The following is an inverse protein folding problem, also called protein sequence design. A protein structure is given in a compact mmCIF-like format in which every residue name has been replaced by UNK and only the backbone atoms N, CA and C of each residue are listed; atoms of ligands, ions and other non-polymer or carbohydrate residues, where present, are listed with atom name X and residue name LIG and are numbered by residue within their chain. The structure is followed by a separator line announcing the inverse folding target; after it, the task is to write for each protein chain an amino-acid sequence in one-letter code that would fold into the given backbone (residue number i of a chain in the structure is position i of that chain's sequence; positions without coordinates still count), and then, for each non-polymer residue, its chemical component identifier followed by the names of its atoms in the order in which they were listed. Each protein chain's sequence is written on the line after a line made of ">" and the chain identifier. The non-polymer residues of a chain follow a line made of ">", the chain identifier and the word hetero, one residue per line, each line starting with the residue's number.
data_IF_942143712036
#
_entry.id   IF_942143712036
#
_cell.length_a   1.000
_cell.length_b   1.000
_cell.length_c   1.000
_cell.angle_alpha   90.00
_cell.angle_beta   90.00
_cell.angle_gamma   90.00
#
_symmetry.space_group_name_H-M   'P 1'
#
loop_
_entity.id
_entity.type
_entity.pdbx_description
1 polymer ?
#
# COMPACT_ATOMS: atom_id res chain seq x y z
N UNK A 1 30.38 18.41 11.71
CA UNK A 1 29.72 17.73 10.43
C UNK A 1 29.01 18.71 9.80
N UNK A 2 28.97 19.27 8.44
CA UNK A 2 27.64 20.16 7.91
C UNK A 2 26.70 20.30 8.26
N UNK A 3 26.34 21.38 7.79
CA UNK A 3 24.62 21.45 8.15
C UNK A 3 23.88 20.26 7.29
N UNK A 4 24.49 20.43 5.89
CA UNK A 4 24.06 20.28 5.10
C UNK A 4 24.06 18.21 4.96
N UNK A 5 25.12 17.97 5.72
CA UNK A 5 24.63 16.22 5.56
C UNK A 5 23.47 15.80 6.59
N UNK A 6 23.38 16.54 7.70
CA UNK A 6 22.31 16.93 8.47
C UNK A 6 20.88 16.58 8.08
N UNK A 7 20.88 17.43 7.18
CA UNK A 7 19.61 17.97 6.49
C UNK A 7 19.46 16.87 5.36
N UNK A 8 20.44 16.30 4.73
CA UNK A 8 20.19 14.97 3.58
C UNK A 8 19.67 13.66 4.81
N UNK A 9 20.66 13.28 5.55
CA UNK A 9 19.94 12.12 6.59
C UNK A 9 18.16 12.14 6.86
N UNK A 10 18.04 13.68 7.21
CA UNK A 10 16.52 13.78 7.65
C UNK A 10 15.52 13.06 6.30
N UNK A 11 16.02 13.81 4.89
CA UNK A 11 15.20 13.83 4.16
C UNK A 11 15.39 12.01 3.44
N UNK A 12 16.63 11.37 3.88
CA UNK A 12 16.22 9.96 3.75
C UNK A 12 15.82 9.41 4.67
N UNK A 13 15.22 9.77 5.72
CA UNK A 13 14.08 9.41 6.77
C UNK A 13 13.00 9.09 6.18
N UNK A 14 12.59 10.33 5.28
CA UNK A 14 11.42 10.52 5.28
C UNK A 14 10.61 9.64 3.86
N UNK A 15 12.15 9.32 3.17
CA UNK A 15 11.72 7.88 2.11
C UNK A 15 10.88 6.57 2.79
N UNK A 16 10.30 6.37 2.17
CA UNK A 16 9.31 4.89 2.45
C UNK A 16 10.63 3.83 2.01
N UNK A 17 10.83 2.63 3.34
CA UNK A 17 11.88 1.96 2.79
C UNK A 17 10.91 0.98 1.97
N UNK A 18 11.73 0.66 0.54
CA UNK A 18 11.20 0.15 0.17
C UNK A 18 12.05 -1.58 -0.46
N UNK A 19 11.34 -2.59 -0.20
CA UNK A 19 11.91 -3.96 -0.54
C UNK A 19 11.47 -4.51 -2.23
N UNK A 20 12.58 -4.59 -3.04
CA UNK A 20 11.63 -5.18 -4.63
C UNK A 20 11.09 -4.14 -5.33
N UNK A 21 11.21 -2.83 -4.92
CA UNK A 21 10.53 -1.52 -5.50
C UNK A 21 9.28 -1.43 -4.97
N UNK A 22 8.75 -2.52 -3.81
CA UNK A 22 7.31 -1.89 -3.53
C UNK A 22 7.78 -1.35 -1.86
N UNK A 23 7.18 -0.64 -1.22
CA UNK A 23 7.32 -0.27 0.14
C UNK A 23 6.86 -1.75 1.18
N UNK A 24 7.51 -1.83 1.93
CA UNK A 24 7.79 -3.41 3.00
C UNK A 24 6.72 -3.69 3.82
N UNK A 25 5.34 -2.59 4.63
CA UNK A 25 4.43 -2.85 4.82
C UNK A 25 3.58 -3.84 3.82
N UNK A 26 3.37 -3.14 2.54
CA UNK A 26 2.22 -3.90 1.96
C UNK A 26 2.67 -4.83 1.36
N UNK A 27 3.87 -5.20 0.98
CA UNK A 27 4.43 -5.94 0.45
C UNK A 27 4.78 -7.03 1.76
N UNK A 28 4.72 -7.35 2.66
CA UNK A 28 4.60 -8.18 4.01
C UNK A 28 2.82 -8.79 4.00
N UNK A 29 2.38 -8.27 3.98
CA UNK A 29 0.57 -8.50 4.21
C UNK A 29 0.55 -9.20 2.98
N UNK A 30 0.53 -8.63 1.49
CA UNK A 30 0.74 -9.04 0.21
C UNK A 30 0.74 -10.83 0.46
N UNK A 31 2.28 -10.78 0.92
CA UNK A 31 3.21 -11.89 1.01
C UNK A 31 2.43 -12.79 1.60
N UNK A 32 1.74 -12.65 2.88
CA UNK A 32 1.36 -13.58 3.83
C UNK A 32 -0.41 -13.63 3.38
N UNK A 33 -1.20 -13.09 2.79
CA UNK A 33 -2.32 -12.87 1.85
C UNK A 33 -1.78 -13.88 0.42
N UNK A 34 -1.04 -13.95 -0.30
CA UNK A 34 -0.51 -15.09 -0.84
C UNK A 34 -0.80 -16.51 -0.42
N UNK A 35 0.17 -16.24 0.54
CA UNK A 35 0.83 -17.86 1.12
C UNK A 35 -0.44 -18.68 1.74
N UNK A 36 -1.69 -17.58 2.92
CA UNK A 36 -3.28 -18.06 3.28
C UNK A 36 -3.97 -18.44 2.54
N UNK A 37 -3.95 -17.62 0.73
CA UNK A 37 -5.38 -17.77 0.22
C UNK A 37 -4.92 -18.65 -0.76
N UNK A 38 -3.77 -19.02 -1.27
CA UNK A 38 -2.89 -20.18 -1.62
C UNK A 38 -3.29 -20.95 -1.01
N UNK A 39 -2.84 -21.62 0.07
CA UNK A 39 -2.93 -23.02 0.67
C UNK A 39 -4.56 -23.20 1.13
N UNK A 40 -5.28 -22.17 1.31
CA UNK A 40 -6.70 -22.45 1.50
C UNK A 40 -7.76 -22.71 0.29
N UNK A 41 -7.25 -21.96 -0.79
CA UNK A 41 -7.97 -21.69 -1.77
C UNK A 41 -7.54 -23.14 -2.63
N UNK A 42 -6.28 -23.84 -2.56
CA UNK A 42 -5.81 -25.44 -3.04
C UNK A 42 -6.62 -26.20 -2.30
N UNK A 43 -6.55 -26.04 -1.11
CA UNK A 43 -7.27 -26.94 -0.03
C UNK A 43 -8.94 -27.31 -0.66
N UNK A 44 -9.26 -26.42 -0.56
CA UNK A 44 -10.86 -25.90 -0.58
C UNK A 44 -11.27 -26.02 -2.54
N UNK A 45 -10.79 -25.96 -3.28
CA UNK A 45 -11.41 -25.70 -4.78
C UNK A 45 -10.18 -26.17 -5.32
N UNK A 46 -9.07 -27.15 -4.96
CA UNK A 46 -8.16 -27.77 -5.97
C UNK A 46 -7.73 -26.27 -6.88
N UNK A 47 -6.97 -26.62 -8.10
CA UNK A 47 -6.73 -25.53 -9.04
C UNK A 47 -6.91 -24.43 -8.86
N UNK A 48 -8.47 -23.98 -9.09
CA UNK A 48 -8.84 -22.82 -9.15
C UNK A 48 -8.73 -22.19 -7.76
N UNK A 49 -8.53 -22.37 -6.60
CA UNK A 49 -7.77 -21.90 -5.50
C UNK A 49 -6.68 -20.89 -5.88
N UNK A 50 -6.03 -21.01 -7.32
CA UNK A 50 -4.76 -20.27 -7.16
C UNK A 50 -5.26 -18.71 -8.14
N UNK A 51 -6.56 -18.70 -8.23
CA UNK A 51 -7.01 -17.28 -8.97
C UNK A 51 -6.79 -16.24 -8.04
N UNK A 52 -6.85 -16.12 -6.57
CA UNK A 52 -6.85 -15.16 -5.16
C UNK A 52 -5.83 -14.84 -5.27
N UNK A 53 -4.21 -15.58 -5.56
CA UNK A 53 -2.94 -15.37 -5.27
C UNK A 53 -2.52 -14.51 -6.05
N UNK A 54 -2.83 -15.24 -7.84
CA UNK A 54 -2.62 -14.39 -8.42
C UNK A 54 -3.22 -12.79 -9.13
N UNK A 55 -4.25 -12.49 -8.61
CA UNK A 55 -5.06 -11.46 -8.04
C UNK A 55 -4.30 -10.26 -7.16
N UNK A 56 -3.95 -11.08 -5.94
CA UNK A 56 -3.26 -10.09 -5.42
C UNK A 56 -1.67 -10.39 -5.75
N UNK A 57 -1.10 -11.19 -6.29
CA UNK A 57 0.43 -10.79 -7.26
C UNK A 57 0.16 -9.59 -8.22
N UNK A 58 -0.62 -9.82 -8.90
CA UNK A 58 -0.80 -8.66 -9.67
C UNK A 58 -1.39 -7.20 -9.49
N UNK A 59 -1.54 -7.56 -8.37
CA UNK A 59 -1.76 -5.42 -7.55
C UNK A 59 -0.62 -5.27 -6.42
N UNK A 60 0.16 -5.93 -6.44
CA UNK A 60 2.03 -5.77 -5.86
C UNK A 60 2.81 -5.37 -6.96
N UNK A 61 2.45 -5.93 -8.30
CA UNK A 61 2.95 -5.56 -9.68
C UNK A 61 2.65 -3.98 -9.95
N UNK A 62 1.39 -3.49 -9.66
CA UNK A 62 0.69 -2.36 -9.69
C UNK A 62 1.32 -1.10 -8.89
N UNK A 63 1.28 -1.68 -7.64
CA UNK A 63 2.29 -0.95 -6.71
C UNK A 63 3.72 -0.81 -6.89
N UNK A 64 3.99 -1.91 -7.41
CA UNK A 64 5.78 -2.15 -7.60
C UNK A 64 5.89 -0.47 -8.66
N UNK A 65 4.89 -0.66 -10.46
CA UNK A 65 5.22 0.21 -11.03
C UNK A 65 4.83 1.57 -10.47
N UNK A 66 3.85 1.85 -9.46
CA UNK A 66 3.50 3.16 -9.24
C UNK A 66 4.65 3.83 -8.03
N UNK A 67 5.33 2.55 -7.39
CA UNK A 67 6.43 2.79 -6.31
C UNK A 67 7.70 3.58 -7.17
N UNK A 68 8.20 2.83 -8.15
CA UNK A 68 8.93 3.51 -9.16
C UNK A 68 9.04 4.52 -9.69
N UNK A 69 8.19 5.20 -9.85
CA UNK A 69 7.80 6.70 -10.20
C UNK A 69 7.57 7.80 -8.89
N UNK A 70 7.63 7.55 -7.75
CA UNK A 70 7.38 8.18 -6.55
C UNK A 70 7.47 7.25 -5.52
N UNK A 71 8.92 7.05 -4.51
CA UNK A 71 9.02 5.94 -3.30
C UNK A 71 7.68 6.45 -2.38
N UNK A 72 7.39 7.91 -2.15
CA UNK A 72 5.95 8.21 -1.45
C UNK A 72 4.98 8.07 -2.06
N UNK A 73 4.43 7.80 -2.74
CA UNK A 73 3.14 7.13 -3.60
C UNK A 73 1.88 6.85 -3.08
N UNK A 74 2.29 5.86 -2.47
CA UNK A 74 1.85 4.89 -1.38
C UNK A 74 1.14 5.41 -0.56
N UNK A 75 2.10 6.68 0.47
CA UNK A 75 1.70 7.56 1.49
C UNK A 75 0.47 8.59 1.32
N UNK A 76 0.60 9.12 -0.39
CA UNK A 76 -0.26 10.20 -1.19
C UNK A 76 -1.34 9.70 -0.86
N UNK A 77 -1.28 8.35 -1.80
CA UNK A 77 -2.73 7.73 -2.12
C UNK A 77 -3.09 7.54 -0.92
N UNK A 78 -2.89 6.82 0.70
CA UNK A 78 -3.31 7.04 2.18
C UNK A 78 -3.85 8.20 2.22
N UNK A 79 -3.03 9.47 2.12
CA UNK A 79 -3.69 10.44 2.54
C UNK A 79 -4.99 11.06 1.44
N UNK A 80 -4.96 11.14 0.42
CA UNK A 80 -5.81 11.29 -0.47
C UNK A 80 -6.95 10.34 0.11
N UNK A 81 -7.24 9.13 0.75
CA UNK A 81 -7.94 8.34 0.96
C UNK A 81 -8.78 8.74 2.20
N UNK A 82 -7.92 9.15 3.19
CA UNK A 82 -8.35 9.61 4.55
C UNK A 82 -8.81 11.05 4.12
N UNK A 83 -8.48 11.86 3.09
CA UNK A 83 -9.40 12.65 2.81
C UNK A 83 -10.44 13.11 2.35
N UNK A 84 -10.85 11.99 1.66
CA UNK A 84 -11.82 11.84 0.63
C UNK A 84 -12.97 10.81 2.01
N UNK A 85 -12.62 10.20 2.93
CA UNK A 85 -13.04 9.91 3.65
C UNK A 85 -13.78 10.52 4.64
N UNK A 86 -12.71 11.81 5.34
CA UNK A 86 -13.46 13.06 5.81
C UNK A 86 -14.00 13.92 5.39
N UNK A 87 -14.29 14.62 3.82
CA UNK A 87 -14.93 14.66 3.03
C UNK A 87 -16.57 13.98 2.78
N UNK A 88 -16.55 13.17 3.17
CA UNK A 88 -17.84 12.03 3.03
C UNK A 88 -18.33 12.24 4.32
N UNK A 89 -17.50 12.55 5.18
CA UNK A 89 -17.86 12.56 6.59
C UNK A 89 -18.83 13.90 7.34
N UNK A 90 -17.69 14.85 6.79
CA UNK A 90 -18.29 16.52 6.82
C UNK A 90 -19.22 16.71 5.86
N UNK A 91 -19.46 16.24 5.08
CA UNK A 91 -20.69 16.51 3.98
C UNK A 91 -22.12 15.69 4.82
N UNK A 92 -21.74 14.74 5.59
CA UNK A 92 -23.12 14.10 6.29
C UNK A 92 -23.59 14.78 7.75
N UNK A 93 -22.11 15.27 8.09
CA UNK A 93 -22.79 16.79 9.34
C UNK A 93 -22.93 17.58 9.27
N UNK A 94 -22.58 18.33 7.91
CA UNK A 94 -23.38 19.43 7.67
C UNK A 94 -24.68 19.63 7.15
N UNK A 95 -25.21 18.12 6.67
CA UNK A 95 -26.44 17.83 6.27
C UNK A 95 -27.40 17.37 7.40
N UNK A 96 -26.91 17.55 8.76
CA UNK A 96 -27.53 16.98 9.93
C UNK A 96 -28.01 18.16 10.61
N UNK A 97 -27.25 19.27 10.24
CA UNK A 97 -27.27 20.62 11.37
C UNK A 97 -28.76 21.68 10.40
N UNK A 98 -28.99 21.40 9.22
CA UNK A 98 -29.98 22.30 8.81
C UNK A 98 -30.90 21.01 9.00
#
# INVERSE_FOLDING_TARGET
>A
MSLDDEYLTYNGFNRAILFWGVPLIPFIICLSLIMVTFITGVLLMGFYGVIVPIIILAFLLLLKQRCSKDPNAVKVDSLKFKGFALKGFSNKIILKVI
#
